data_IF_794254294409
#
_entry.id   IF_794254294409
#
_cell.length_a   1.000
_cell.length_b   1.000
_cell.length_c   1.000
_cell.angle_alpha   90.00
_cell.angle_beta   90.00
_cell.angle_gamma   90.00
#
_symmetry.space_group_name_H-M   'P 1'
#
loop_
_entity.id
_entity.type
_entity.pdbx_description
1 polymer ?
#
# COMPACT_ATOMS: atom_id res chain seq x y z
N UNK A 1 6.14 -15.92 -10.05
CA UNK A 1 5.78 -15.28 -11.60
C UNK A 1 6.00 -13.45 -11.88
N UNK A 2 6.64 -13.08 -10.83
CA UNK A 2 6.73 -11.76 -11.20
C UNK A 2 7.98 -11.59 -11.97
N UNK A 3 8.98 -12.66 -11.96
CA UNK A 3 10.67 -12.71 -12.61
C UNK A 3 10.79 -12.49 -14.01
N UNK A 4 9.91 -12.60 -15.43
CA UNK A 4 9.79 -12.55 -16.59
C UNK A 4 9.70 -11.17 -16.72
N UNK A 5 8.38 -9.84 -16.17
CA UNK A 5 8.77 -8.81 -16.53
C UNK A 5 9.33 -7.70 -15.54
N UNK A 6 9.85 -8.16 -14.68
CA UNK A 6 11.36 -6.78 -14.06
C UNK A 6 11.86 -6.25 -14.85
N UNK A 7 12.88 -7.44 -15.61
CA UNK A 7 13.84 -7.25 -16.53
C UNK A 7 13.38 -6.32 -18.03
N UNK A 8 11.95 -6.89 -18.35
CA UNK A 8 11.76 -6.05 -19.26
C UNK A 8 10.99 -4.44 -19.10
N UNK A 9 10.52 -4.58 -17.75
CA UNK A 9 10.64 -2.70 -17.55
C UNK A 9 11.49 -2.22 -17.10
N UNK A 10 12.49 -2.96 -16.17
CA UNK A 10 13.61 -2.40 -16.16
C UNK A 10 14.82 -1.49 -17.07
N UNK A 11 14.65 -2.70 -18.34
CA UNK A 11 15.30 -2.29 -19.60
C UNK A 11 14.79 -0.87 -20.31
N UNK A 12 13.44 -1.00 -19.92
CA UNK A 12 12.58 -0.13 -21.02
C UNK A 12 12.57 1.35 -20.39
N UNK A 13 12.94 1.34 -19.05
CA UNK A 13 12.90 2.62 -18.06
C UNK A 13 14.49 3.06 -18.42
N UNK A 14 15.63 2.02 -18.95
CA UNK A 14 16.58 2.35 -18.90
C UNK A 14 16.64 3.11 -20.36
N UNK A 15 16.52 2.78 -20.95
CA UNK A 15 16.35 3.32 -22.75
C UNK A 15 15.60 4.48 -22.40
N UNK A 16 14.52 4.60 -21.82
CA UNK A 16 13.65 5.93 -21.99
C UNK A 16 14.24 7.10 -21.34
N UNK A 17 15.87 6.96 -20.77
CA UNK A 17 16.56 7.84 -19.87
C UNK A 17 17.33 8.37 -20.47
N UNK A 18 17.94 7.87 -21.78
CA UNK A 18 19.10 7.88 -22.72
C UNK A 18 18.73 9.74 -23.73
N UNK A 19 19.26 10.19 -23.16
CA UNK A 19 19.17 11.67 -23.93
C UNK A 19 18.89 12.22 -25.36
N UNK A 20 19.25 10.35 -26.39
CA UNK A 20 19.62 10.83 -27.73
C UNK A 20 18.59 9.66 -28.24
N UNK A 21 17.57 9.72 -28.01
CA UNK A 21 16.23 9.11 -28.34
C UNK A 21 15.95 10.01 -29.24
N UNK A 22 15.47 8.91 -30.43
CA UNK A 22 14.48 9.62 -31.66
C UNK A 22 13.40 9.59 -30.66
N UNK A 23 12.06 10.58 -31.47
CA UNK A 23 10.24 10.97 -30.44
C UNK A 23 9.65 9.80 -30.20
N UNK A 24 10.05 8.54 -31.91
CA UNK A 24 8.99 7.98 -32.12
C UNK A 24 9.50 6.59 -31.38
N UNK A 25 11.07 6.87 -30.84
CA UNK A 25 11.09 5.18 -30.42
C UNK A 25 11.34 5.82 -28.40
N UNK A 26 10.97 6.79 -28.32
CA UNK A 26 10.40 7.54 -26.64
C UNK A 26 9.35 6.96 -26.87
N UNK A 27 8.10 7.35 -27.76
CA UNK A 27 6.28 6.88 -27.58
C UNK A 27 6.67 5.40 -27.35
N UNK A 28 7.17 4.80 -28.10
CA UNK A 28 7.17 3.27 -28.17
C UNK A 28 7.73 2.63 -26.82
N UNK A 29 8.59 3.11 -26.45
CA UNK A 29 8.99 3.10 -24.87
C UNK A 29 8.19 3.09 -24.09
N UNK A 30 7.51 4.33 -24.15
CA UNK A 30 6.36 4.40 -22.82
C UNK A 30 5.45 4.12 -23.22
N UNK A 31 5.08 3.43 -24.54
CA UNK A 31 3.81 2.59 -24.65
C UNK A 31 4.01 1.02 -24.05
N UNK A 32 5.36 0.43 -24.01
CA UNK A 32 5.74 -0.49 -23.69
C UNK A 32 5.87 -0.63 -22.10
N UNK A 33 6.42 0.00 -21.46
CA UNK A 33 6.41 0.28 -20.05
C UNK A 33 4.87 0.31 -19.45
N UNK A 34 4.10 0.93 -19.88
CA UNK A 34 2.65 0.98 -19.84
C UNK A 34 2.00 -0.84 -20.28
N UNK A 35 2.26 -0.72 -21.03
CA UNK A 35 1.76 -2.63 -21.21
C UNK A 35 2.55 -3.41 -20.29
N UNK A 36 3.76 -2.96 -19.94
CA UNK A 36 4.05 -4.15 -19.20
C UNK A 36 3.84 -4.27 -17.26
N UNK A 37 3.91 -3.02 -16.99
CA UNK A 37 3.04 -2.51 -15.87
C UNK A 37 1.55 -2.99 -15.77
N UNK A 38 0.65 -2.88 -17.50
CA UNK A 38 -0.53 -3.22 -16.76
C UNK A 38 -0.70 -5.01 -17.01
N UNK A 39 0.27 -5.31 -17.64
CA UNK A 39 0.65 -7.02 -17.54
C UNK A 39 0.86 -7.66 -15.68
N UNK A 40 2.30 -7.10 -15.42
CA UNK A 40 2.43 -7.08 -13.98
C UNK A 40 1.10 -6.63 -12.93
N UNK A 41 0.10 -5.90 -13.07
CA UNK A 41 -1.20 -5.30 -11.94
C UNK A 41 -2.21 -6.70 -12.85
N UNK A 42 -2.07 -7.66 -14.10
CA UNK A 42 -2.56 -8.09 -14.39
C UNK A 42 -2.64 -9.92 -13.89
N UNK A 43 -1.53 -9.96 -13.80
CA UNK A 43 -0.25 -10.83 -13.08
C UNK A 43 -1.21 -10.99 -11.74
N UNK A 44 -1.34 -9.83 -10.98
CA UNK A 44 -1.58 -9.38 -9.35
C UNK A 44 -2.86 -9.71 -9.04
N UNK A 45 -3.89 -9.37 -10.19
CA UNK A 45 -5.17 -9.11 -10.17
C UNK A 45 -5.77 -10.30 -9.98
N UNK A 46 -4.94 -11.23 -11.22
CA UNK A 46 -5.45 -12.70 -11.33
C UNK A 46 -5.58 -13.70 -10.44
N UNK A 47 -3.99 -13.73 -9.36
CA UNK A 47 -3.72 -14.36 -8.01
C UNK A 47 -4.58 -14.10 -7.24
N UNK A 48 -4.62 -12.25 -7.09
CA UNK A 48 -5.30 -12.42 -6.18
C UNK A 48 -6.96 -12.93 -6.54
N UNK A 49 -7.84 -12.90 -7.47
CA UNK A 49 -9.21 -13.24 -7.92
C UNK A 49 -9.11 -15.19 -7.63
N UNK A 50 -8.12 -15.50 -8.07
CA UNK A 50 -7.97 -16.59 -8.06
C UNK A 50 -7.42 -17.25 -6.64
N UNK A 51 -6.99 -16.50 -5.95
CA UNK A 51 -6.90 -16.94 -4.22
C UNK A 51 -8.20 -16.71 -3.62
N UNK A 52 -8.67 -15.44 -4.05
CA UNK A 52 -10.09 -15.09 -3.34
C UNK A 52 -11.31 -16.23 -3.23
N UNK A 53 -11.32 -16.57 -4.47
CA UNK A 53 -12.26 -17.06 -5.14
C UNK A 53 -12.25 -18.71 -4.78
N UNK A 54 -11.25 -19.30 -3.87
CA UNK A 54 -11.14 -20.43 -3.23
C UNK A 54 -10.71 -20.37 -2.07
N UNK A 55 -11.08 -19.06 -1.44
CA UNK A 55 -11.05 -18.91 -0.13
C UNK A 55 -9.61 -19.23 0.39
N UNK A 56 -8.57 -18.96 0.32
CA UNK A 56 -7.34 -19.06 0.53
C UNK A 56 -6.57 -17.92 1.21
N UNK A 57 -7.16 -17.21 1.31
CA UNK A 57 -6.72 -15.32 1.28
C UNK A 57 -6.95 -15.57 3.18
N UNK A 58 -5.96 -15.95 3.24
CA UNK A 58 -5.75 -15.31 5.28
C UNK A 58 -5.72 -13.84 5.24
N UNK A 59 -7.03 -13.10 5.64
CA UNK A 59 -6.85 -11.73 6.31
C UNK A 59 -6.07 -11.59 7.21
N UNK A 60 -5.62 -10.53 7.37
CA UNK A 60 -4.38 -10.12 8.32
C UNK A 60 -5.46 -9.09 9.22
N UNK A 61 -6.13 -9.44 9.96
CA UNK A 61 -7.40 -8.48 10.69
C UNK A 61 -6.81 -7.78 11.72
N UNK A 62 -6.86 -6.56 11.57
CA UNK A 62 -6.17 -5.59 12.58
C UNK A 62 -7.41 -4.39 12.67
N UNK A 63 -7.17 -4.06 13.70
CA UNK A 63 -7.95 -2.28 14.38
C UNK A 63 -7.67 -1.89 13.68
N UNK A 64 -8.32 -1.03 12.36
CA UNK A 64 -7.72 -0.04 11.75
C UNK A 64 -8.67 1.10 11.74
N UNK A 65 -8.29 2.67 11.62
CA UNK A 65 -8.79 3.81 10.79
C UNK A 65 -8.97 3.78 9.95
N UNK A 66 -10.37 3.87 9.42
CA UNK A 66 -10.66 4.11 8.35
C UNK A 66 -10.34 5.43 7.88
N UNK A 67 -10.61 6.60 8.19
CA UNK A 67 -10.48 7.86 8.00
C UNK A 67 -8.81 7.95 7.39
N UNK A 68 -8.19 7.33 8.06
CA UNK A 68 -6.48 7.39 7.92
C UNK A 68 -6.16 6.86 6.43
N UNK A 69 -6.77 5.75 6.63
CA UNK A 69 -6.98 4.77 5.09
C UNK A 69 -7.09 5.43 3.81
N UNK A 70 -8.34 6.22 3.97
CA UNK A 70 -8.57 6.98 2.72
C UNK A 70 -7.91 7.83 2.47
N UNK A 71 -7.34 8.88 3.44
CA UNK A 71 -6.45 10.21 3.28
C UNK A 71 -5.05 9.80 2.36
N UNK A 72 -4.86 8.53 3.52
CA UNK A 72 -3.69 7.80 2.30
C UNK A 72 -3.64 7.37 1.16
N UNK A 73 -5.41 6.76 0.59
CA UNK A 73 -5.41 6.36 -0.69
C UNK A 73 -5.98 7.48 -1.69
N UNK A 74 -6.46 8.86 -1.04
CA UNK A 74 -6.54 10.21 -1.73
C UNK A 74 -4.88 10.60 -2.11
N UNK A 75 -4.05 10.33 -1.10
CA UNK A 75 -2.75 11.57 -1.34
C UNK A 75 -1.78 11.06 -2.51
N UNK A 76 -2.15 9.42 -3.02
CA UNK A 76 -1.44 9.02 -4.34
C UNK A 76 -1.96 9.77 -5.48
N UNK A 77 -3.49 10.06 -5.24
CA UNK A 77 -3.80 10.81 -7.10
C UNK A 77 -3.83 12.05 -6.70
N UNK A 78 -3.52 13.04 -5.72
CA UNK A 78 -3.23 13.94 -5.55
C UNK A 78 -2.84 14.76 -7.12
N UNK A 79 -1.26 14.24 -7.35
CA UNK A 79 -0.58 15.06 -8.37
C UNK A 79 -1.95 15.00 -9.93
N UNK A 80 -2.75 13.35 -10.24
CA UNK A 80 -3.57 13.67 -10.97
C UNK A 80 -5.17 14.61 -10.94
N UNK A 81 -5.46 14.63 -9.37
CA UNK A 81 -6.36 15.19 -9.58
C UNK A 81 -6.65 16.84 -9.63
N UNK A 82 -4.86 17.11 -9.39
CA UNK A 82 -4.72 18.64 -9.88
C UNK A 82 -4.54 18.51 -11.26
N UNK A 83 -3.66 17.45 -11.50
CA UNK A 83 -3.59 17.79 -13.42
C UNK A 83 -4.90 17.60 -14.04
N UNK A 84 -5.98 17.59 -13.28
CA UNK A 84 -7.22 17.47 -14.17
C UNK A 84 -7.92 18.84 -13.81
N UNK A 85 -7.40 19.09 -13.11
CA UNK A 85 -8.16 20.21 -12.13
C UNK A 85 -9.30 19.88 -11.45
N UNK A 86 -9.57 18.88 -10.91
CA UNK A 86 -10.90 18.00 -10.23
C UNK A 86 -11.01 19.09 -9.01
N UNK A 87 -12.56 19.39 -8.43
CA UNK A 87 -13.02 19.38 -7.19
C UNK A 87 -12.66 18.34 -6.49
N UNK A 88 -11.95 18.31 -5.13
CA UNK A 88 -11.78 17.11 -3.99
C UNK A 88 -12.87 18.15 -3.35
N UNK A 89 -14.36 17.08 -2.80
CA UNK A 89 -14.75 17.20 -1.16
C UNK A 89 -14.58 16.22 -0.57
N UNK A 90 -14.01 16.57 0.85
CA UNK A 90 -14.05 15.75 2.13
C UNK A 90 -15.22 15.76 2.79
N UNK A 91 -15.99 15.10 3.30
CA UNK A 91 -17.14 15.30 4.10
C UNK A 91 -16.94 13.83 5.03
N UNK A 92 -15.92 13.94 5.86
CA UNK A 92 -15.60 12.67 6.77
C UNK A 92 -16.26 12.71 7.79
N UNK A 93 -17.70 12.53 8.40
CA UNK A 93 -18.34 13.39 9.59
C UNK A 93 -18.43 11.86 10.45
N UNK A 94 -18.28 10.35 9.73
CA UNK A 94 -18.38 9.28 11.12
C UNK A 94 -17.16 9.47 12.07
N UNK A 95 -17.80 9.22 13.19
CA UNK A 95 -17.37 9.16 14.70
C UNK A 95 -17.34 8.06 15.07
N UNK A 96 -17.46 6.74 14.51
CA UNK A 96 -17.02 5.66 14.85
C UNK A 96 -16.32 4.75 13.38
N UNK A 97 -14.95 4.95 13.36
CA UNK A 97 -13.85 4.86 12.16
C UNK A 97 -13.58 3.41 12.02
N UNK A 98 -12.95 3.21 13.36
CA UNK A 98 -12.48 1.56 13.59
C UNK A 98 -12.80 0.73 12.99
N UNK A 99 -12.10 -0.18 12.41
CA UNK A 99 -12.70 -1.17 11.73
C UNK A 99 -11.85 -2.08 11.81
N UNK A 100 -12.39 -4.15 12.24
CA UNK A 100 -11.80 -5.30 12.10
C UNK A 100 -11.15 -5.62 10.77
N UNK A 101 -10.25 -5.19 10.02
CA UNK A 101 -10.23 -5.26 8.36
C UNK A 101 -8.53 -5.47 8.26
N UNK A 102 -8.03 -5.87 7.31
CA UNK A 102 -6.45 -6.12 7.06
C UNK A 102 -6.24 -4.71 6.05
N UNK A 103 -5.52 -3.93 6.41
CA UNK A 103 -5.33 -2.71 5.92
C UNK A 103 -4.64 -2.38 4.84
N UNK A 104 -4.00 -3.71 4.33
CA UNK A 104 -3.92 -3.52 2.81
C UNK A 104 -4.99 -3.52 1.93
N UNK A 105 -5.94 -4.49 2.34
CA UNK A 105 -6.63 -4.85 1.54
C UNK A 105 -7.93 -4.20 1.67
N UNK A 106 -8.16 -3.15 2.75
CA UNK A 106 -8.86 -2.16 2.72
C UNK A 106 -8.41 -0.94 1.93
N UNK A 107 -7.23 -0.69 2.25
CA UNK A 107 -6.57 0.26 1.54
C UNK A 107 -6.66 0.01 -0.23
N UNK A 108 -6.32 -1.23 -0.46
CA UNK A 108 -6.46 -1.26 -2.27
C UNK A 108 -7.90 -1.23 -2.82
N UNK A 109 -8.79 -1.46 -2.07
CA UNK A 109 -10.51 -1.40 -1.91
C UNK A 109 -10.52 0.58 -1.81
N UNK A 110 -10.06 1.10 -1.43
CA UNK A 110 -10.04 2.25 -1.39
C UNK A 110 -9.41 3.42 -2.46
N UNK A 111 -7.99 2.95 -2.76
CA UNK A 111 -7.43 3.40 -3.93
C UNK A 111 -8.32 2.60 -5.49
N UNK A 112 -8.79 1.42 -5.42
CA UNK A 112 -9.86 1.13 -6.78
C UNK A 112 -11.04 2.12 -6.78
N UNK A 113 -11.86 2.31 -5.66
CA UNK A 113 -12.74 3.31 -5.96
C UNK A 113 -12.44 5.11 -6.36
N UNK A 114 -11.44 5.47 -5.23
CA UNK A 114 -10.80 6.64 -5.55
C UNK A 114 -10.51 6.76 -7.00
N UNK A 115 -9.53 5.72 -7.43
CA UNK A 115 -8.47 5.55 -8.88
C UNK A 115 -9.86 5.62 -9.81
N UNK A 116 -11.10 5.04 -9.96
CA UNK A 116 -12.03 5.05 -10.82
C UNK A 116 -12.76 6.44 -10.96
N UNK A 117 -13.03 7.23 -9.65
CA UNK A 117 -13.79 8.27 -9.33
C UNK A 117 -12.29 9.37 -10.60
N UNK A 118 -11.28 9.70 -10.02
CA UNK A 118 -10.02 9.67 -10.91
C UNK A 118 -9.77 9.82 -12.04
N UNK A 119 -9.84 8.33 -12.92
CA UNK A 119 -10.31 8.17 -14.02
C UNK A 119 -11.48 9.09 -15.10
N UNK A 120 -12.31 8.54 -14.60
CA UNK A 120 -14.01 8.65 -15.13
C UNK A 120 -14.05 9.80 -15.20
N UNK A 121 -13.79 10.88 -14.26
CA UNK A 121 -14.17 12.32 -14.18
C UNK A 121 -13.32 12.77 -15.19
N UNK A 122 -14.19 14.13 -15.92
CA UNK A 122 -13.58 14.76 -17.27
C UNK A 122 -12.59 16.10 -16.40
N UNK A 123 -11.88 16.47 -16.82
CA UNK A 123 -11.53 18.10 -16.92
C UNK A 123 -12.13 18.97 -16.18
N UNK A 124 -11.97 19.30 -14.78
CA UNK A 124 -13.28 20.19 -13.64
C UNK A 124 -14.14 19.81 -13.26
N UNK A 125 -14.24 18.06 -13.25
CA UNK A 125 -15.37 17.90 -12.65
C UNK A 125 -15.13 17.65 -11.20
N UNK A 126 -15.80 16.99 -10.29
CA UNK A 126 -16.35 16.52 -9.23
C UNK A 126 -15.71 15.42 -8.49
N UNK A 127 -14.99 15.20 -7.65
CA UNK A 127 -14.85 14.10 -6.72
C UNK A 127 -15.43 14.28 -5.67
N UNK A 128 -16.17 13.56 -4.71
CA UNK A 128 -16.75 13.59 -2.98
C UNK A 128 -16.48 12.67 -2.47
N UNK A 129 -15.99 12.73 -1.37
CA UNK A 129 -15.47 11.22 -0.59
C UNK A 129 -16.28 11.57 0.80
N UNK A 130 -17.56 10.56 1.13
CA UNK A 130 -17.89 11.28 2.33
C UNK A 130 -18.00 9.98 3.26
N UNK A 131 -18.25 9.89 4.85
CA UNK A 131 -18.15 8.81 5.87
C UNK A 131 -19.16 8.80 6.69
N UNK A 132 -19.99 8.11 6.85
CA UNK A 132 -21.30 8.59 7.90
C UNK A 132 -21.04 7.26 8.90
N UNK A 133 -22.19 7.05 10.06
CA UNK A 133 -22.46 5.66 10.62
C UNK A 133 -23.38 5.46 10.55
N UNK A 134 -23.86 3.89 10.40
CA UNK A 134 -25.25 4.04 9.79
C UNK A 134 -25.92 3.54 11.19
N UNK A 135 -27.25 3.05 11.39
CA UNK A 135 -27.68 2.60 12.19
C UNK A 135 -27.16 0.79 12.59
N UNK A 136 -26.35 0.37 13.71
CA UNK A 136 -26.14 -0.96 14.08
C UNK A 136 -24.52 -0.99 14.00
N UNK A 137 -23.73 0.05 14.39
CA UNK A 137 -22.56 -0.14 14.54
C UNK A 137 -21.65 -0.31 12.90
N UNK A 138 -22.38 0.49 12.13
CA UNK A 138 -21.68 0.71 10.63
C UNK A 138 -21.04 1.14 9.86
N UNK A 139 -20.12 1.19 9.43
CA UNK A 139 -19.21 2.64 9.06
C UNK A 139 -19.55 2.71 7.25
N UNK A 140 -20.15 4.08 6.86
CA UNK A 140 -20.39 4.12 5.31
C UNK A 140 -20.19 4.70 4.81
N UNK A 141 -19.02 3.92 3.91
CA UNK A 141 -17.75 5.22 2.80
C UNK A 141 -18.46 5.19 1.83
N UNK A 142 -18.65 6.61 1.30
CA UNK A 142 -19.36 6.80 0.27
C UNK A 142 -18.46 7.76 -1.25
N UNK A 143 -17.66 7.22 -2.00
CA UNK A 143 -17.08 7.79 -2.99
C UNK A 143 -18.31 7.88 -3.74
N UNK A 144 -18.34 9.14 -4.32
CA UNK A 144 -19.46 9.59 -5.77
C UNK A 144 -18.27 10.59 -7.02
N UNK A 145 -18.86 10.75 -7.96
CA UNK A 145 -18.16 11.70 -9.26
C UNK A 145 -18.90 11.75 -10.06
N UNK A 146 -18.46 13.20 -11.15
CA UNK A 146 -19.64 13.78 -11.49
C UNK A 146 -18.99 13.66 -12.93
N UNK A 147 -18.40 12.56 -12.68
CA UNK A 147 -17.55 11.72 -14.29
C UNK A 147 -19.25 11.10 -15.18
N UNK A 148 -18.55 10.39 -16.23
CA UNK A 148 -19.40 10.01 -17.41
C UNK A 148 -20.75 9.13 -16.99
N UNK A 149 -20.68 8.68 -15.84
CA UNK A 149 -21.50 7.44 -15.23
C UNK A 149 -21.24 6.29 -15.98
N UNK A 150 -22.43 5.57 -15.55
CA UNK A 150 -22.32 4.19 -15.47
C UNK A 150 -23.66 3.79 -16.79
N UNK A 151 -24.08 2.88 -17.68
CA UNK A 151 -25.63 2.89 -18.17
C UNK A 151 -25.97 2.20 -17.60
N UNK A 152 -27.52 2.04 -17.46
CA UNK A 152 -28.28 1.07 -16.87
C UNK A 152 -28.53 -0.47 -16.77
N UNK A 153 -28.35 -0.83 -18.25
CA UNK A 153 -27.88 -2.44 -18.47
C UNK A 153 -26.40 -2.59 -18.21
N UNK A 154 -25.74 -1.86 -17.93
CA UNK A 154 -24.12 -2.25 -16.94
C UNK A 154 -24.29 -2.39 -15.36
N UNK A 155 -24.73 -1.57 -14.88
CA UNK A 155 -24.84 -1.08 -13.54
C UNK A 155 -25.29 -2.41 -12.83
N UNK A 156 -25.73 -3.46 -12.99
CA UNK A 156 -25.64 -5.28 -12.41
C UNK A 156 -24.29 -5.54 -12.64
N UNK A 157 -23.76 -5.70 -13.47
CA UNK A 157 -22.56 -6.28 -13.90
C UNK A 157 -21.79 -5.74 -14.08
N UNK A 158 -21.23 -4.62 -13.30
CA UNK A 158 -19.61 -3.83 -13.08
C UNK A 158 -19.48 -4.29 -12.29
N UNK A 159 -19.78 -5.55 -11.16
CA UNK A 159 -18.83 -6.35 -9.94
C UNK A 159 -18.83 -7.55 -10.66
N UNK A 160 -18.92 -7.69 -11.98
CA UNK A 160 -18.72 -9.18 -12.65
C UNK A 160 -17.37 -9.27 -13.18
N UNK A 161 -16.32 -10.26 -13.41
CA UNK A 161 -15.26 -10.15 -13.54
C UNK A 161 -14.57 -9.93 -14.60
N UNK A 162 -14.07 -9.14 -15.20
CA UNK A 162 -13.80 -8.76 -17.04
C UNK A 162 -15.09 -7.88 -17.48
N UNK A 163 -16.12 -7.21 -16.89
CA UNK A 163 -17.06 -6.05 -17.29
C UNK A 163 -16.22 -4.78 -17.53
N UNK A 164 -16.03 -4.55 -18.53
CA UNK A 164 -15.89 -3.09 -19.35
C UNK A 164 -16.47 -2.03 -19.77
N UNK A 165 -18.20 -2.35 -19.78
CA UNK A 165 -19.05 -1.16 -20.17
C UNK A 165 -19.10 -0.78 -21.67
N UNK A 166 -18.01 -1.95 -22.44
CA UNK A 166 -17.41 -1.37 -23.70
C UNK A 166 -16.63 -0.18 -23.92
N UNK A 167 -16.05 0.00 -23.05
CA UNK A 167 -14.67 0.97 -22.77
C UNK A 167 -13.38 0.31 -22.69
N UNK A 168 -13.26 -0.55 -23.69
CA UNK A 168 -11.94 -1.11 -23.75
C UNK A 168 -11.10 0.19 -24.01
N UNK A 169 -11.35 0.76 -24.72
CA UNK A 169 -10.40 2.43 -24.92
C UNK A 169 -9.29 3.24 -23.36
N UNK A 170 -9.85 2.97 -22.46
CA UNK A 170 -9.31 3.63 -21.06
C UNK A 170 -8.73 2.35 -20.32
N UNK A 171 -8.16 1.26 -20.98
CA UNK A 171 -7.34 0.73 -19.88
C UNK A 171 -7.41 0.15 -18.42
N UNK A 172 -8.40 -0.67 -18.28
CA UNK A 172 -8.49 -1.52 -17.11
C UNK A 172 -9.37 -2.53 -17.16
N UNK A 173 -8.62 -3.75 -16.98
CA UNK A 173 -9.11 -4.78 -17.27
C UNK A 173 -10.22 -5.52 -17.09
N UNK A 174 -11.25 -4.37 -16.21
CA UNK A 174 -12.26 -4.78 -15.65
C UNK A 174 -12.48 -5.66 -14.27
N UNK A 175 -11.13 -6.15 -13.69
CA UNK A 175 -11.13 -6.89 -12.42
C UNK A 175 -11.32 -6.08 -10.97
N UNK A 176 -10.63 -4.81 -11.34
CA UNK A 176 -11.01 -3.84 -10.12
C UNK A 176 -11.94 -3.90 -9.32
N UNK A 177 -13.31 -3.88 -9.68
CA UNK A 177 -14.73 -3.62 -8.93
C UNK A 177 -15.25 -5.44 -8.64
N UNK A 178 -14.80 -6.32 -9.01
CA UNK A 178 -14.72 -7.55 -8.81
C UNK A 178 -14.02 -8.19 -7.82
N UNK A 179 -12.71 -7.48 -7.69
CA UNK A 179 -12.05 -7.73 -6.87
C UNK A 179 -12.38 -7.15 -5.48
N UNK A 180 -12.54 -5.67 -5.38
CA UNK A 180 -13.03 -4.79 -4.52
C UNK A 180 -14.38 -5.46 -3.86
N UNK A 181 -15.48 -6.10 -4.13
CA UNK A 181 -17.15 -6.58 -4.33
C UNK A 181 -16.01 -7.97 -3.41
N UNK A 182 -14.90 -8.64 -3.73
CA UNK A 182 -14.72 -10.33 -3.23
C UNK A 182 -14.25 -9.34 -1.71
N UNK A 183 -13.17 -8.80 -1.35
CA UNK A 183 -12.73 -7.99 -0.66
C UNK A 183 -13.27 -7.67 0.71
N UNK A 184 -14.53 -6.77 0.06
CA UNK A 184 -15.30 -5.64 0.94
C UNK A 184 -16.43 -7.27 1.41
N UNK A 185 -16.66 -8.24 0.71
CA UNK A 185 -17.20 -9.18 1.31
C UNK A 185 -16.88 -10.08 2.34
N UNK A 186 -15.81 -10.34 2.37
CA UNK A 186 -14.81 -10.91 3.01
C UNK A 186 -13.96 -10.11 4.34
N UNK A 187 -15.03 -9.49 4.25
CA UNK A 187 -14.54 -8.04 5.53
C UNK A 187 -15.89 -8.21 6.35
N UNK A 188 -16.50 -8.74 5.80
CA UNK A 188 -18.55 -8.92 6.66
C UNK A 188 -18.92 -7.61 6.06
N UNK A 189 -18.91 -7.17 4.71
CA UNK A 189 -19.02 -5.71 4.39
C UNK A 189 -20.15 -5.97 3.44
N UNK A 190 -20.59 -4.61 2.67
CA UNK A 190 -21.69 -4.30 1.77
C UNK A 190 -20.68 -3.39 0.70
N UNK A 191 -20.61 -3.85 -0.73
CA UNK A 191 -20.52 -2.45 -1.54
C UNK A 191 -21.84 -2.34 -2.20
N UNK A 192 -22.53 -1.40 -3.01
CA UNK A 192 -23.25 -1.08 -3.67
C UNK A 192 -22.59 0.13 -4.62
N UNK A 193 -23.59 -0.15 -6.04
CA UNK A 193 -23.18 0.89 -6.79
C UNK A 193 -24.66 2.21 -7.58
N UNK A 194 -24.78 3.28 -7.40
CA UNK A 194 -25.50 4.21 -8.28
C UNK A 194 -25.14 4.98 -9.65
N UNK A 195 -26.16 4.84 -10.45
CA UNK A 195 -25.53 6.01 -11.03
C UNK A 195 -27.14 6.34 -12.00
N UNK A 196 -26.70 7.45 -12.58
CA UNK A 196 -27.80 8.05 -13.02
C UNK A 196 -27.73 8.42 -14.61
N UNK A 197 -27.11 7.17 -14.94
CA UNK A 197 -26.66 6.67 -16.52
C UNK A 197 -25.73 7.88 -16.72
N UNK A 198 -25.53 7.58 -18.28
CA UNK A 198 -24.37 8.43 -18.94
C UNK A 198 -24.29 9.77 -18.41
N UNK A 199 -22.94 10.28 -18.36
CA UNK A 199 -23.14 11.53 -17.94
C UNK A 199 -23.51 11.80 -16.93
N UNK A 200 -24.03 11.41 -15.85
CA UNK A 200 -24.36 11.68 -14.49
C UNK A 200 -23.43 11.54 -13.49
N UNK A 201 -22.40 11.06 -13.19
CA UNK A 201 -21.26 10.31 -12.11
C UNK A 201 -21.97 9.23 -12.11
N UNK A 202 -21.09 8.52 -11.38
CA UNK A 202 -21.00 7.26 -10.22
C UNK A 202 -21.22 7.48 -8.91
N UNK A 203 -22.12 6.71 -8.04
CA UNK A 203 -21.61 6.80 -6.40
C UNK A 203 -21.51 5.21 -5.87
N UNK A 204 -20.36 5.32 -5.46
CA UNK A 204 -20.31 4.16 -5.15
C UNK A 204 -20.26 3.57 -3.56
N UNK A 205 -21.09 2.82 -2.37
CA UNK A 205 -21.39 2.69 -1.12
C UNK A 205 -20.66 1.90 -0.44
N UNK A 206 -19.86 1.76 0.25
CA UNK A 206 -19.20 0.66 1.22
C UNK A 206 -19.17 0.62 2.08
N UNK A 207 -20.20 -0.45 2.80
CA UNK A 207 -20.68 -0.57 4.36
C UNK A 207 -19.99 -1.77 4.80
N UNK A 208 -18.96 -1.23 6.01
CA UNK A 208 -18.19 -2.42 6.78
C UNK A 208 -18.78 -2.33 8.47
N UNK A 209 -18.89 -3.47 8.91
CA UNK A 209 -19.42 -3.78 10.65
C UNK A 209 -18.55 -2.37 11.02
N UNK A 210 -18.27 -1.48 12.26
CA UNK A 210 -17.15 -1.18 13.23
C UNK A 210 -17.14 -1.69 14.37
N UNK A 211 -15.98 -2.23 14.47
CA UNK A 211 -15.56 -2.44 16.15
C UNK A 211 -15.55 -1.42 16.83
N UNK A 212 -15.81 -1.44 18.32
CA UNK A 212 -15.78 -0.63 18.92
C UNK A 212 -13.57 -0.90 19.23
N UNK A 213 -12.83 0.44 19.30
CA UNK A 213 -11.59 0.00 19.68
C UNK A 213 -11.76 -0.48 21.22
N UNK A 214 -11.50 -1.20 21.11
CA UNK A 214 -11.14 -1.99 22.95
C UNK A 214 -10.03 -1.08 23.40
N UNK A 215 -10.34 -0.44 23.87
CA UNK A 215 -9.26 0.36 25.11
C UNK A 215 -8.73 -1.39 25.78
N UNK A 216 -7.83 -1.96 25.51
CA UNK A 216 -7.10 -2.42 26.43
C UNK A 216 -6.88 -0.92 26.76
N UNK A 217 -6.81 -0.80 28.46
CA UNK A 217 -6.40 -0.01 29.26
C UNK A 217 -5.17 -0.07 29.11
N UNK A 218 -4.72 0.46 28.48
CA UNK A 218 -3.34 1.31 28.70
C UNK A 218 -2.84 2.19 30.07
N UNK A 219 -2.49 1.30 31.18
CA UNK A 219 -2.48 1.95 32.12
C UNK A 219 -1.72 3.69 32.01
N UNK A 220 -2.07 4.15 32.71
CA UNK A 220 -2.59 5.59 32.21
C UNK A 220 -0.61 6.01 32.44
N UNK A 221 -0.96 6.14 30.77
CA UNK A 221 0.92 6.59 29.79
C UNK A 221 0.68 8.24 30.38
N UNK A 222 1.39 8.47 31.12
CA UNK A 222 2.01 9.82 31.67
C UNK A 222 1.58 10.33 30.09
N UNK A 223 1.74 12.11 30.28
CA UNK A 223 2.11 12.79 28.62
C UNK A 223 3.42 12.53 28.59
N UNK A 224 3.53 12.01 26.87
CA UNK A 224 5.22 11.34 27.06
C UNK A 224 5.92 12.59 27.19
N UNK A 225 6.94 12.45 27.95
CA UNK A 225 8.07 13.20 28.25
C UNK A 225 8.93 13.50 26.85
N UNK A 226 9.15 14.49 26.40
CA UNK A 226 9.92 14.85 25.02
C UNK A 226 10.56 13.78 25.15
N UNK A 227 10.64 12.70 24.09
CA UNK A 227 10.97 11.59 24.15
C UNK A 227 12.73 12.20 23.73
N UNK A 228 13.57 11.65 24.48
CA UNK A 228 14.96 12.01 24.35
C UNK A 228 15.36 11.03 23.16
N UNK A 229 15.79 11.61 22.32
CA UNK A 229 15.79 11.06 20.97
C UNK A 229 17.21 10.11 21.05
N UNK A 230 17.39 8.56 21.31
CA UNK A 230 18.23 8.30 21.13
C UNK A 230 18.81 8.01 19.16
N UNK A 231 20.05 8.62 19.84
CA UNK A 231 20.62 8.60 18.11
C UNK A 231 21.11 7.07 17.71
N UNK A 232 19.63 5.87 17.80
CA UNK A 232 19.58 4.74 16.97
C UNK A 232 20.36 4.59 15.72
N UNK A 233 21.72 3.65 15.88
CA UNK A 233 22.31 3.33 14.39
C UNK A 233 21.19 2.29 13.62
N UNK A 234 20.76 2.87 12.37
CA UNK A 234 20.14 1.86 11.69
C UNK A 234 20.84 1.29 10.21
N UNK A 235 20.78 0.05 9.87
CA UNK A 235 21.37 -0.48 8.98
C UNK A 235 19.59 -0.98 7.73
N UNK A 236 19.68 -0.06 6.90
CA UNK A 236 18.60 -0.36 5.71
C UNK A 236 19.38 -1.18 4.96
N UNK A 237 18.49 -2.10 4.39
CA UNK A 237 19.23 -3.11 2.81
C UNK A 237 17.83 -2.96 1.99
N UNK A 238 18.20 -2.45 0.76
CA UNK A 238 17.21 -2.23 -0.03
C UNK A 238 17.58 -2.41 -1.73
N UNK A 239 17.19 -3.04 -2.31
CA UNK A 239 18.43 -3.36 -3.58
C UNK A 239 17.68 -2.45 -4.36
N UNK A 240 16.45 -1.88 -4.52
CA UNK A 240 16.60 -0.85 -5.25
C UNK A 240 16.55 0.86 -5.09
N UNK A 241 18.06 1.02 -5.57
CA UNK A 241 18.59 2.13 -5.00
C UNK A 241 18.12 3.77 -4.96
N UNK A 242 17.12 3.97 -5.84
CA UNK A 242 16.35 5.39 -5.09
C UNK A 242 15.28 5.13 -4.16
N UNK A 243 15.40 3.98 -3.90
CA UNK A 243 14.00 3.85 -2.81
C UNK A 243 15.22 3.48 -1.47
N UNK A 244 16.09 2.98 -1.65
CA UNK A 244 17.43 2.86 -0.33
C UNK A 244 17.55 4.81 0.04
N UNK A 245 17.88 5.57 -1.47
CA UNK A 245 18.93 6.77 -1.33
C UNK A 245 17.70 7.57 -0.54
N UNK A 246 15.69 7.73 -0.89
CA UNK A 246 15.08 7.65 -0.82
C UNK A 246 15.03 7.96 0.59
N UNK A 247 14.54 6.59 1.51
CA UNK A 247 14.34 6.42 2.72
C UNK A 247 15.43 6.65 4.27
N UNK A 248 16.82 6.27 3.29
CA UNK A 248 17.64 6.73 3.68
C UNK A 248 17.91 8.24 4.22
N UNK A 249 17.35 9.25 3.39
CA UNK A 249 17.52 10.67 3.38
C UNK A 249 16.73 10.94 4.61
N UNK A 250 15.49 10.48 4.08
CA UNK A 250 14.12 10.45 5.18
C UNK A 250 13.99 10.45 6.70
N UNK A 251 15.21 9.60 6.90
CA UNK A 251 15.41 7.87 8.29
C UNK A 251 16.47 9.41 9.05
N UNK A 252 17.61 9.85 8.69
CA UNK A 252 18.59 11.09 8.69
C UNK A 252 18.16 12.10 9.30
N UNK A 253 17.08 12.42 8.31
CA UNK A 253 16.56 14.39 9.04
C UNK A 253 15.71 14.08 9.92
N UNK A 254 14.99 12.58 10.33
CA UNK A 254 14.27 12.34 11.75
C UNK A 254 15.54 12.17 12.70
N UNK A 255 17.20 12.44 12.54
CA UNK A 255 18.75 12.26 13.80
C UNK A 255 18.30 10.85 13.75
N UNK A 256 18.62 9.89 12.50
CA UNK A 256 19.02 8.48 13.73
C UNK A 256 19.98 8.93 12.01
N UNK A 257 21.07 7.90 12.92
CA UNK A 257 22.46 7.66 11.80
C UNK A 257 21.99 5.98 11.21
N UNK A 258 22.24 6.44 10.09
CA UNK A 258 21.56 5.56 8.62
C UNK A 258 22.61 4.86 7.72
N UNK A 259 23.02 3.99 7.97
CA UNK A 259 23.90 3.30 6.62
C UNK A 259 23.13 2.33 5.45
N UNK A 260 23.36 2.85 4.48
CA UNK A 260 22.61 1.84 3.28
C UNK A 260 23.46 0.29 2.58
N UNK A 261 23.06 -0.34 2.41
CA UNK A 261 23.74 -1.66 1.60
C UNK A 261 21.94 -2.10 0.52
N UNK A 262 22.43 -2.20 -0.34
CA UNK A 262 21.73 -3.13 -2.01
C UNK A 262 21.40 -4.64 -1.84
N UNK A 263 22.39 -4.75 -0.70
CA UNK A 263 22.58 -6.76 -1.02
C UNK A 263 22.91 -7.10 0.11
N UNK A 264 22.55 -8.42 0.47
CA UNK A 264 22.94 -9.46 1.94
C UNK A 264 25.02 -9.26 1.99
N UNK A 265 26.01 -8.96 1.03
CA UNK A 265 26.51 -9.12 1.20
C UNK A 265 27.15 -7.37 1.67
N UNK A 266 26.86 -6.52 0.53
CA UNK A 266 27.19 -5.35 1.47
C UNK A 266 26.61 -5.10 2.91
N UNK A 267 25.60 -5.57 3.12
CA UNK A 267 24.95 -5.40 4.20
C UNK A 267 26.16 -6.14 5.31
N UNK A 268 26.17 -7.35 5.15
CA UNK A 268 27.41 -7.62 6.45
C UNK A 268 29.09 -7.20 6.12
N UNK A 269 29.42 -6.78 4.95
CA UNK A 269 30.33 -5.96 4.71
C UNK A 269 30.91 -4.76 5.59
N UNK A 270 29.28 -3.98 6.13
CA UNK A 270 29.09 -2.69 6.49
C UNK A 270 28.63 -3.12 7.93
N UNK A 271 28.41 -4.28 8.25
CA UNK A 271 27.69 -4.67 9.76
C UNK A 271 29.28 -4.98 10.17
N UNK A 272 30.24 -5.68 10.07
CA UNK A 272 31.68 -6.00 10.06
C UNK A 272 32.48 -5.20 10.93
N UNK A 273 32.40 -3.79 9.99
CA UNK A 273 32.70 -2.48 10.76
C UNK A 273 32.21 -1.63 11.43
N UNK A 274 30.93 -1.58 11.64
CA UNK A 274 30.25 -0.80 12.23
C UNK A 274 29.12 -1.67 12.93
N UNK A 275 28.49 -1.22 14.21
CA UNK A 275 27.70 -2.05 15.26
C UNK A 275 26.20 -1.06 14.80
N UNK A 276 24.80 -1.99 14.50
CA UNK A 276 23.77 -1.06 14.34
C UNK A 276 22.88 -1.80 15.20
N UNK A 277 21.63 -1.10 15.95
CA UNK A 277 20.70 -0.99 16.77
C UNK A 277 19.01 -1.80 16.11
N UNK A 278 19.22 -1.33 14.94
CA UNK A 278 18.10 -1.60 13.76
C UNK A 278 18.37 -2.23 12.70
N UNK A 279 17.98 -3.10 12.17
CA UNK A 279 17.86 -3.85 10.52
C UNK A 279 16.73 -3.07 9.79
N UNK A 280 16.38 -2.97 8.97
CA UNK A 280 15.24 -2.86 8.20
C UNK A 280 15.53 -3.45 6.39
N UNK A 281 15.23 -3.77 6.47
CA UNK A 281 15.73 -5.10 5.35
C UNK A 281 14.55 -5.35 4.29
N UNK A 282 14.60 -5.49 3.27
CA UNK A 282 13.78 -6.21 1.89
C UNK A 282 14.06 -7.63 2.33
N UNK A 283 13.08 -8.19 2.34
CA UNK A 283 13.67 -10.23 2.09
C UNK A 283 13.78 -10.94 1.37
N UNK A 284 13.48 -10.21 -0.06
CA UNK A 284 14.06 -10.43 -1.29
C UNK A 284 14.93 -9.65 -1.73
N UNK A 285 16.11 -9.82 -1.47
CA UNK A 285 17.75 -9.32 -2.07
C UNK A 285 17.98 -9.96 -3.64
N UNK A 286 18.91 -9.38 -3.99
CA UNK A 286 19.92 -9.88 -5.52
C UNK A 286 20.83 -11.18 -4.91
N UNK A 287 20.99 -11.40 -4.08
CA UNK A 287 22.11 -11.79 -3.66
C UNK A 287 21.71 -13.24 -2.30
N UNK A 288 20.66 -13.37 -1.89
CA UNK A 288 20.09 -14.28 -0.75
C UNK A 288 18.79 -13.82 -0.40
N UNK A 289 18.20 -14.11 0.46
CA UNK A 289 17.33 -13.66 2.24
C UNK A 289 17.70 -12.60 2.62
N UNK A 290 16.45 -11.59 3.13
CA UNK A 290 16.77 -10.82 4.35
C UNK A 290 16.79 -11.57 5.77
N UNK A 291 15.58 -12.27 5.40
CA UNK A 291 15.95 -13.71 6.51
C UNK A 291 17.11 -14.60 7.23
N UNK A 292 18.29 -14.87 6.28
CA UNK A 292 19.12 -15.36 6.22
C UNK A 292 19.92 -14.27 7.23
N UNK A 293 20.06 -13.09 6.48
CA UNK A 293 20.64 -12.18 6.60
C UNK A 293 20.66 -11.78 8.48
N UNK A 294 19.31 -11.36 8.79
CA UNK A 294 18.39 -11.33 9.87
C UNK A 294 19.45 -12.35 11.07
N UNK A 295 19.03 -13.60 10.58
CA UNK A 295 19.76 -14.66 11.45
C UNK A 295 21.16 -14.59 11.53
N UNK A 296 22.16 -14.24 10.78
CA UNK A 296 22.99 -14.16 10.67
C UNK A 296 23.23 -13.13 11.57
N UNK A 297 22.69 -11.93 11.75
CA UNK A 297 23.54 -10.25 12.17
C UNK A 297 22.99 -10.85 13.52
N UNK A 298 21.77 -11.05 14.09
CA UNK A 298 21.13 -11.66 15.46
C UNK A 298 21.86 -12.76 16.49
N UNK A 299 22.83 -13.59 15.93
CA UNK A 299 23.34 -14.22 16.57
C UNK A 299 24.51 -13.63 17.10
N UNK A 300 25.06 -12.75 17.18
CA UNK A 300 25.75 -11.62 18.05
C UNK A 300 25.72 -10.92 18.80
N UNK A 301 24.74 -10.37 18.53
CA UNK A 301 24.04 -9.30 19.77
C UNK A 301 22.02 -9.01 19.52
N UNK A 302 21.60 -8.13 20.48
CA UNK A 302 19.99 -8.00 20.38
C UNK A 302 20.29 -7.17 19.04
N UNK A 303 19.51 -7.36 18.28
CA UNK A 303 19.45 -6.36 16.88
C UNK A 303 17.81 -6.55 16.74
N UNK A 304 17.50 -5.24 16.57
CA UNK A 304 15.68 -5.29 16.09
C UNK A 304 16.24 -5.15 14.43
N UNK A 305 15.08 -6.67 13.99
CA UNK A 305 14.54 -6.56 12.58
C UNK A 305 13.20 -5.88 11.95
N UNK A 306 13.57 -5.15 11.37
CA UNK A 306 11.58 -4.32 10.79
C UNK A 306 11.86 -5.05 9.13
N UNK A 307 11.37 -6.00 8.44
CA UNK A 307 11.32 -6.47 7.05
C UNK A 307 10.29 -5.55 6.67
N UNK A 308 10.66 -5.02 5.46
CA UNK A 308 10.11 -4.50 4.28
C UNK A 308 9.66 -5.82 2.82
N UNK A 309 8.50 -5.65 2.99
CA UNK A 309 7.82 -6.81 2.14
C UNK A 309 7.21 -6.23 0.78
N UNK A 310 7.14 -6.38 -0.58
CA UNK A 310 6.31 -6.37 -1.46
C UNK A 310 5.06 -6.97 -1.04
N UNK A 311 3.99 -6.65 -1.65
CA UNK A 311 2.83 -7.87 -2.36
C UNK A 311 3.08 -8.84 -2.46
N UNK A 312 3.23 -10.13 -0.97
CA UNK A 312 3.43 -11.49 -1.87
C UNK A 312 3.62 -12.50 -0.24
N UNK A 313 2.96 -13.13 -0.50
CA UNK A 313 3.31 -14.79 0.35
C UNK A 313 2.91 -14.96 1.77
N UNK A 314 2.19 -15.29 2.76
CA UNK A 314 1.88 -15.26 4.33
C UNK A 314 3.24 -16.52 4.20
N UNK A 315 3.85 -17.05 3.78
CA UNK A 315 4.87 -17.69 3.94
C UNK A 315 5.95 -16.96 4.63
N UNK A 316 6.23 -16.21 3.96
CA UNK A 316 7.89 -15.06 4.57
C UNK A 316 7.27 -14.73 5.82
N UNK A 317 6.17 -13.80 6.24
CA UNK A 317 5.63 -13.27 7.84
C UNK A 317 5.97 -14.23 8.78
N UNK A 318 5.21 -15.66 8.31
CA UNK A 318 6.07 -16.44 9.57
C UNK A 318 7.65 -16.44 9.62
N UNK A 319 8.24 -16.90 8.38
CA UNK A 319 9.15 -17.29 8.51
C UNK A 319 10.45 -16.29 9.06
N UNK A 320 9.78 -15.29 8.85
CA UNK A 320 11.15 -13.89 8.98
C UNK A 320 10.69 -13.59 10.53
N UNK A 321 9.15 -13.31 11.05
CA UNK A 321 9.31 -13.42 12.76
C UNK A 321 10.06 -14.83 13.70
N UNK A 322 10.49 -16.14 12.31
CA UNK A 322 10.87 -17.05 13.33
C UNK A 322 12.50 -16.62 13.34
N UNK A 323 12.91 -15.89 12.29
CA UNK A 323 13.66 -15.99 12.03
C UNK A 323 14.67 -14.20 12.60
N UNK A 324 12.87 -13.67 13.50
CA UNK A 324 13.80 -12.73 14.72
C UNK A 324 13.66 -11.11 14.02
N UNK A 325 12.69 -11.16 12.63
CA UNK A 325 11.81 -9.82 12.67
C UNK A 325 11.08 -9.68 13.35
N UNK A 326 10.85 -8.68 14.13
CA UNK A 326 9.94 -7.96 15.04
C UNK A 326 8.69 -7.27 14.34
N UNK A 327 8.86 -6.73 13.48
CA UNK A 327 8.05 -5.89 12.45
C UNK A 327 7.81 -6.28 10.93
N UNK A 328 6.87 -5.76 10.78
CA UNK A 328 7.01 -6.18 9.30
C UNK A 328 6.29 -4.79 8.20
N UNK A 329 7.00 -4.32 7.78
CA UNK A 329 6.19 -3.62 6.56
C UNK A 329 5.66 -3.44 5.15
N UNK A 330 4.31 -3.55 4.79
CA UNK A 330 4.12 -3.65 3.44
C UNK A 330 4.25 -2.42 2.73
N UNK A 331 4.98 -2.13 1.44
CA UNK A 331 5.56 -1.41 0.77
C UNK A 331 4.39 -0.86 -0.33
N UNK A 332 4.10 0.21 -0.33
CA UNK A 332 4.48 1.53 0.22
C UNK A 332 4.77 2.14 1.64
N UNK A 333 5.75 2.06 2.19
CA UNK A 333 6.48 2.34 3.76
C UNK A 333 5.50 3.46 3.61
N UNK A 334 4.84 3.37 5.03
CA UNK A 334 4.09 4.77 6.07
C UNK A 334 5.79 4.63 6.80
N UNK A 335 5.78 6.12 6.65
CA UNK A 335 7.25 6.82 7.20
C UNK A 335 7.04 6.78 8.70
N UNK A 336 5.57 7.04 8.70
CA UNK A 336 5.07 7.69 11.02
C UNK A 336 5.31 6.17 11.29
N UNK A 337 4.38 5.38 10.61
CA UNK A 337 4.66 3.76 11.46
C UNK A 337 5.88 3.55 11.21
N UNK A 338 6.91 3.55 10.21
CA UNK A 338 8.49 3.14 10.61
C UNK A 338 9.28 3.88 11.33
N UNK A 339 8.54 5.14 11.59
CA UNK A 339 9.33 5.99 13.12
C UNK A 339 8.81 5.53 14.77
N UNK A 340 7.99 5.18 14.42
CA UNK A 340 6.73 4.62 15.63
C UNK A 340 7.65 3.32 16.26
N UNK A 341 7.69 2.36 15.44
CA UNK A 341 8.07 1.04 15.71
C UNK A 341 9.44 0.92 15.78
N UNK A 342 10.82 1.85 15.19
CA UNK A 342 11.57 2.07 15.61
C UNK A 342 12.15 2.80 17.13
N UNK A 343 11.14 3.76 17.79
CA UNK A 343 10.80 4.23 18.90
C UNK A 343 9.96 3.83 19.90
N UNK A 344 9.47 2.59 19.66
CA UNK A 344 8.88 2.07 20.72
C UNK A 344 9.83 0.68 21.34
N UNK A 345 10.49 0.45 20.61
CA UNK A 345 11.78 -0.82 20.64
C UNK A 345 12.36 -0.08 21.34
N UNK A 346 13.01 1.25 21.56
CA UNK A 346 13.87 1.80 22.52
C UNK A 346 13.50 1.52 23.48
N UNK A 347 12.02 1.62 24.36
CA UNK A 347 11.70 1.72 25.80
C UNK A 347 11.50 -0.06 26.22
N UNK A 348 12.03 -1.04 25.12
CA UNK A 348 11.62 -1.99 25.65
C UNK A 348 13.01 -2.80 25.74
N UNK A 349 14.31 -2.41 25.12
CA UNK A 349 15.79 -2.36 25.65
C UNK A 349 15.54 -2.69 27.00
N UNK A 350 16.30 -3.47 27.74
CA UNK A 350 16.35 -3.35 29.45
C UNK A 350 17.76 -2.31 29.42
N UNK A 351 17.55 -1.41 30.03
CA UNK A 351 18.73 -0.37 30.93
C UNK A 351 19.94 -1.09 31.67
N UNK A 352 21.17 -0.79 31.01
CA UNK A 352 22.17 -1.72 31.18
C UNK A 352 22.56 -0.60 32.68
#
# INVERSE_FOLDING_TARGET
MRTPLTPVLASAVALENEQALPENIHESLQMIRRNVELEARLIDDLLDLTRISRGKVQLNFEIVDAHSLLQNALEIYQTEIRRKHLALRLDLTARKVHLRADPARLQQIFWNLIGNAVKFTPRDGLISVSTSNRSGDQLRVEVADTGLGIEPTLLPKIFDAFEQGGRTQLGGLGLGLAITKTLVEAHDGTITAESGGRDKGARFALTVPTCEKVDTQAAPTLPPKPLQRYAMRILLVEDHEDTNRSLTNLLRRRGYYVQSATSVQSARDVSAKEEFDVLISDLGLPDGSGIDLMRTLRSGRPLLGIALTGFGMEGDIRQSHEAGFKHHLVKPIDLNKLDSLIQESVSTLPEQ
#
